data_IF_709578323067
#
_entry.id   IF_709578323067
#
_cell.length_a   1.000
_cell.length_b   1.000
_cell.length_c   1.000
_cell.angle_alpha   90.00
_cell.angle_beta   90.00
_cell.angle_gamma   90.00
#
_symmetry.space_group_name_H-M   'P 1'
#
loop_
_entity.id
_entity.type
_entity.pdbx_description
1 polymer ?
#
# COMPACT_ATOMS: atom_id res chain seq x y z
N UNK A 1 17.46 -16.59 12.42
CA UNK A 1 17.70 -16.73 11.01
C UNK A 1 17.56 -14.80 10.90
N UNK A 2 17.96 -13.54 10.61
CA UNK A 2 17.71 -12.21 10.55
C UNK A 2 17.59 -12.49 8.66
N UNK A 3 16.75 -12.39 8.35
CA UNK A 3 16.02 -12.52 6.50
C UNK A 3 16.41 -10.61 6.78
N UNK A 4 17.74 -10.36 6.07
CA UNK A 4 17.61 -9.05 5.49
C UNK A 4 16.79 -8.33 5.04
N UNK A 5 16.10 -7.11 5.79
CA UNK A 5 14.63 -6.17 5.28
C UNK A 5 14.80 -5.61 4.24
N UNK A 6 14.27 -6.29 3.29
CA UNK A 6 14.31 -4.99 1.96
C UNK A 6 14.73 -4.49 2.37
N UNK A 7 15.53 -3.37 1.83
CA UNK A 7 15.91 -2.09 1.84
C UNK A 7 14.04 -1.54 1.59
N UNK A 8 13.55 -0.70 2.03
CA UNK A 8 11.95 -0.38 1.58
C UNK A 8 12.19 1.00 1.80
N UNK A 9 11.41 2.09 1.20
CA UNK A 9 11.16 3.19 1.49
C UNK A 9 10.31 3.65 2.67
N UNK A 10 10.29 4.58 3.59
CA UNK A 10 9.24 4.67 4.56
C UNK A 10 8.16 4.37 4.45
N UNK A 11 7.83 5.10 3.54
CA UNK A 11 6.15 4.65 3.24
C UNK A 11 6.02 3.24 3.16
N UNK A 12 6.57 2.60 2.08
CA UNK A 12 6.22 1.80 2.27
C UNK A 12 6.64 0.30 3.37
N UNK A 13 7.43 0.63 4.28
CA UNK A 13 7.61 0.09 5.34
C UNK A 13 6.42 0.38 6.29
N UNK A 14 5.45 1.56 6.32
CA UNK A 14 5.02 1.87 7.27
C UNK A 14 3.15 0.97 6.44
N UNK A 15 3.22 0.82 4.86
CA UNK A 15 2.50 0.79 4.45
C UNK A 15 1.87 -0.96 4.91
N UNK A 16 3.09 -1.62 4.47
CA UNK A 16 3.48 -3.00 4.92
C UNK A 16 3.69 -3.28 6.01
N UNK A 17 3.35 -2.90 7.21
CA UNK A 17 3.47 -2.74 8.66
C UNK A 17 1.94 -2.69 8.99
N UNK A 18 1.24 -1.48 8.36
CA UNK A 18 -0.57 -1.59 8.56
C UNK A 18 -1.31 -2.70 8.10
N UNK A 19 -0.92 -3.21 6.44
CA UNK A 19 -1.49 -4.23 6.23
C UNK A 19 -0.80 -5.64 6.36
N UNK A 20 -0.13 -6.21 7.11
CA UNK A 20 0.29 -6.98 8.19
C UNK A 20 -0.42 -7.01 9.62
N UNK A 21 -1.29 -5.63 9.63
CA UNK A 21 -1.93 -5.43 11.05
C UNK A 21 -3.29 -5.87 10.37
N UNK A 22 -3.33 -5.71 9.14
CA UNK A 22 -4.97 -6.13 8.81
C UNK A 22 -5.64 -7.26 8.73
N UNK A 23 -7.01 -7.31 8.95
CA UNK A 23 -7.13 -9.23 9.26
C UNK A 23 -7.32 -9.84 8.20
N UNK A 24 -7.20 -9.13 6.54
CA UNK A 24 -7.54 -9.84 5.67
C UNK A 24 -5.90 -9.32 4.79
N UNK A 25 -5.10 -8.83 5.85
CA UNK A 25 -3.60 -8.38 4.54
C UNK A 25 -3.78 -8.04 3.61
N UNK A 26 -4.99 -6.78 3.67
CA UNK A 26 -5.49 -6.47 2.44
C UNK A 26 -4.93 -4.55 2.17
N UNK A 27 -4.42 -4.37 0.99
CA UNK A 27 -4.51 -2.76 0.79
C UNK A 27 -5.19 -2.44 -0.11
N UNK A 28 -5.66 -1.48 -0.35
CA UNK A 28 -6.87 -0.81 -1.52
C UNK A 28 -6.64 0.51 -1.71
N UNK A 29 -6.37 0.83 -2.97
CA UNK A 29 -5.76 2.20 -3.78
C UNK A 29 -7.56 2.54 -4.67
N UNK A 30 -7.72 3.35 -3.85
CA UNK A 30 -9.36 3.75 -4.43
C UNK A 30 -9.22 4.99 -5.46
N UNK A 31 -9.92 5.09 -6.40
CA UNK A 31 -9.81 6.68 -7.42
C UNK A 31 -11.22 6.76 -7.21
N UNK A 32 -11.55 7.90 -6.74
CA UNK A 32 -12.97 8.63 -7.31
C UNK A 32 -13.35 9.98 -7.42
N UNK A 33 -14.42 10.53 -7.78
CA UNK A 33 -14.21 11.92 -7.92
C UNK A 33 -13.70 12.99 -6.82
N UNK A 34 -14.22 12.50 -5.76
CA UNK A 34 -13.48 13.55 -4.82
C UNK A 34 -11.53 13.56 -4.82
N UNK A 35 -10.91 12.42 -5.44
CA UNK A 35 -9.72 12.01 -5.08
C UNK A 35 -9.36 10.88 -5.17
N UNK A 36 -8.32 10.53 -4.46
CA UNK A 36 -8.11 9.47 -4.26
C UNK A 36 -7.49 8.92 -2.54
N UNK A 37 -7.97 7.42 -2.56
CA UNK A 37 -7.56 6.99 -1.08
C UNK A 37 -6.66 5.56 -1.24
N UNK A 38 -5.53 5.82 -0.30
CA UNK A 38 -4.56 4.61 -0.06
C UNK A 38 -5.40 3.95 1.20
N UNK A 39 -5.76 2.99 1.57
CA UNK A 39 -6.37 2.38 2.91
C UNK A 39 -5.46 0.97 2.83
N UNK A 40 -5.96 0.62 4.22
CA UNK A 40 -5.56 -0.47 5.21
C UNK A 40 -5.77 -0.68 6.57
N UNK A 41 -6.19 -1.18 7.13
CA UNK A 41 -5.92 -1.59 8.67
C UNK A 41 -7.02 -0.62 9.14
N UNK A 42 -7.85 -0.29 8.31
CA UNK A 42 -9.22 0.64 8.80
C UNK A 42 -8.50 2.01 8.55
N UNK A 43 -6.81 2.37 8.46
CA UNK A 43 -6.76 3.76 8.04
C UNK A 43 -6.46 3.93 6.84
N UNK A 44 -6.44 5.50 6.84
CA UNK A 44 -6.44 5.92 5.39
C UNK A 44 -5.41 7.02 5.28
N UNK A 45 -4.18 6.61 4.69
CA UNK A 45 -3.17 7.44 4.13
C UNK A 45 -2.96 8.69 3.60
N UNK A 46 -4.06 9.15 2.65
CA UNK A 46 -4.04 10.16 1.81
C UNK A 46 -4.78 11.32 2.44
N UNK A 47 -4.58 12.61 2.94
CA UNK A 47 -4.92 13.05 3.95
C UNK A 47 -5.43 14.75 3.20
N UNK A 48 -4.90 14.87 2.29
CA UNK A 48 -4.82 16.34 1.38
C UNK A 48 -5.34 16.16 -0.27
N UNK A 49 -4.89 15.09 -0.29
CA UNK A 49 -5.36 14.90 -2.23
C UNK A 49 -4.48 15.72 -2.86
N UNK A 50 -3.35 16.24 -2.40
CA UNK A 50 -2.40 16.74 -2.64
C UNK A 50 -1.46 15.69 -3.77
N UNK A 51 -1.35 16.23 -5.14
CA UNK A 51 -0.50 14.89 -5.66
C UNK A 51 0.33 14.68 -5.56
N UNK A 52 1.73 15.18 -4.98
CA UNK A 52 2.96 14.39 -4.55
C UNK A 52 2.72 13.62 -3.26
N UNK A 53 1.46 14.03 -2.48
CA UNK A 53 0.78 12.91 -1.44
C UNK A 53 0.40 11.64 -1.79
N UNK A 54 -0.45 11.79 -2.62
CA UNK A 54 -1.08 10.77 -4.09
C UNK A 54 -0.19 9.89 -4.31
N UNK A 55 1.31 10.55 -5.22
CA UNK A 55 2.47 10.16 -6.12
C UNK A 55 3.39 9.17 -5.17
N UNK A 56 3.46 9.76 -3.90
CA UNK A 56 4.12 9.06 -2.45
C UNK A 56 3.59 7.48 -2.23
N UNK A 57 2.59 7.43 -1.55
CA UNK A 57 1.63 6.27 -1.60
C UNK A 57 1.15 5.44 -2.42
N UNK A 58 1.27 6.13 -4.01
CA UNK A 58 1.11 5.08 -5.29
C UNK A 58 2.47 4.41 -5.49
N UNK A 59 3.70 5.40 -5.01
CA UNK A 59 4.95 4.97 -5.11
C UNK A 59 5.11 3.59 -4.51
N UNK A 60 4.55 3.61 -3.18
CA UNK A 60 5.05 2.67 -2.22
C UNK A 60 4.08 1.07 -2.23
N UNK A 61 2.67 1.68 -3.12
CA UNK A 61 2.47 0.43 -3.41
C UNK A 61 3.41 -0.54 -4.67
N UNK A 62 3.83 0.42 -5.60
CA UNK A 62 4.44 -0.07 -6.64
C UNK A 62 6.07 -0.73 -6.65
N UNK A 63 6.65 -0.55 -5.35
CA UNK A 63 7.56 -1.00 -4.62
C UNK A 63 7.41 -2.18 -4.00
N UNK A 64 6.60 -2.15 -3.16
CA UNK A 64 6.12 -3.59 -2.26
C UNK A 64 5.35 -4.71 -3.55
N UNK A 65 4.68 -4.05 -4.30
CA UNK A 65 4.14 -5.11 -5.74
C UNK A 65 5.65 -5.54 -6.20
N UNK A 66 6.65 -4.77 -6.67
CA UNK A 66 7.80 -4.98 -7.38
C UNK A 66 8.62 -6.27 -6.44
N UNK A 67 8.88 -5.77 -5.62
CA UNK A 67 9.58 -6.93 -4.43
C UNK A 67 8.81 -8.18 -4.32
N UNK A 68 7.55 -8.15 -4.62
CA UNK A 68 7.01 -9.17 -4.68
C UNK A 68 6.19 -9.44 -3.06
N UNK A 69 5.87 -8.43 -2.09
CA UNK A 69 5.48 -8.42 -0.73
C UNK A 69 3.77 -7.85 -0.83
N UNK A 70 3.50 -7.26 -1.92
CA UNK A 70 2.18 -7.42 -2.38
C UNK A 70 1.60 -8.29 -3.71
N UNK A 71 0.97 -8.64 -3.84
CA UNK A 71 -0.11 -9.05 -4.71
C UNK A 71 -0.86 -8.43 -5.29
N UNK A 72 -1.38 -7.99 -6.74
CA UNK A 72 -2.59 -7.41 -6.79
C UNK A 72 -3.79 -8.55 -7.13
N UNK A 73 -4.95 -8.50 -6.93
CA UNK A 73 -5.74 -9.25 -6.65
C UNK A 73 -7.44 -8.44 -6.46
N UNK A 74 -8.25 -9.34 -7.54
CA UNK A 74 -9.70 -8.17 -7.89
C UNK A 74 -9.58 -7.49 -8.60
N UNK A 75 -9.90 -6.14 -8.43
CA UNK A 75 -9.76 -5.10 -9.94
C UNK A 75 -8.69 -4.47 -9.59
N UNK A 76 -8.64 -4.29 -11.49
CA UNK A 76 -7.08 -3.71 -11.70
C UNK A 76 -6.58 -2.45 -10.73
N UNK A 77 -5.32 -3.11 -10.30
CA UNK A 77 -4.78 -1.22 -9.33
C UNK A 77 -5.74 -0.81 -8.42
N UNK A 78 -6.60 -1.65 -8.12
CA UNK A 78 -7.63 -1.14 -6.67
C UNK A 78 -6.97 -1.92 -5.47
N UNK A 79 -7.21 -3.40 -5.55
CA UNK A 79 -6.82 -4.37 -4.36
C UNK A 79 -5.68 -5.04 -4.41
N UNK A 80 -5.09 -4.92 -3.65
CA UNK A 80 -3.48 -6.05 -3.30
C UNK A 80 -3.34 -6.15 -2.26
N UNK A 81 -3.02 -7.51 -2.22
CA UNK A 81 -2.87 -8.24 -1.20
C UNK A 81 -1.37 -8.93 -0.43
N UNK A 82 -0.92 -8.76 0.90
CA UNK A 82 0.39 -9.33 1.39
C UNK A 82 0.48 -11.07 0.57
N UNK A 83 1.95 -10.98 0.32
CA UNK A 83 2.35 -12.37 0.14
C UNK A 83 2.65 -12.93 1.31
N UNK A 84 2.62 -14.51 1.72
CA UNK A 84 2.93 -14.96 2.40
C UNK A 84 4.13 -15.93 2.13
#
# INVERSE_FOLDING_TARGET
>A
SKTPLPQLSDESQILLKEANQDRNGTVMHLRHLGGTNVQTNSKNFIESNERREVARWEAAIDELVSKGLLVERGYKGEIFEITN
#
